data_IF_013821202293
#
_entry.id   IF_013821202293
#
_cell.length_a   1.000
_cell.length_b   1.000
_cell.length_c   1.000
_cell.angle_alpha   90.00
_cell.angle_beta   90.00
_cell.angle_gamma   90.00
#
_symmetry.space_group_name_H-M   'P 1'
#
loop_
_entity.id
_entity.type
_entity.pdbx_description
1 polymer ?
#
# COMPACT_ATOMS: atom_id res chain seq x y z
N UNK A 1 -24.40 -0.75 -8.03
CA UNK A 1 -23.50 -1.52 -8.48
C UNK A 1 -22.36 -2.00 -7.67
N UNK A 2 -21.90 -3.41 -7.71
CA UNK A 2 -20.53 -3.77 -7.16
C UNK A 2 -19.94 -5.08 -7.64
N UNK A 3 -18.68 -4.28 -7.27
CA UNK A 3 -17.45 -5.83 -8.24
C UNK A 3 -17.69 -7.13 -7.17
N UNK A 4 -18.22 -8.07 -7.37
CA UNK A 4 -18.14 -9.65 -6.92
C UNK A 4 -17.09 -10.45 -6.97
N UNK A 5 -16.13 -10.23 -8.34
CA UNK A 5 -15.06 -11.22 -8.48
C UNK A 5 -14.02 -10.05 -9.45
N UNK A 6 -12.82 -10.37 -9.16
CA UNK A 6 -12.03 -9.94 -10.30
C UNK A 6 -11.27 -10.68 -10.50
N UNK A 7 -10.43 -11.40 -11.18
CA UNK A 7 -9.39 -12.92 -11.47
C UNK A 7 -8.53 -12.39 -12.57
N UNK A 8 -7.04 -12.78 -12.45
CA UNK A 8 -6.60 -12.87 -13.71
C UNK A 8 -5.68 -14.57 -13.90
N UNK A 9 -6.07 -15.46 -13.04
CA UNK A 9 -5.42 -16.89 -13.13
C UNK A 9 -6.94 -17.78 -13.50
N UNK A 10 -7.30 -18.77 -13.81
CA UNK A 10 -7.87 -20.17 -14.36
C UNK A 10 -9.19 -19.91 -14.69
N UNK A 11 -9.32 -18.67 -15.62
CA UNK A 11 -10.65 -18.05 -16.36
C UNK A 11 -10.50 -18.30 -17.64
N UNK A 12 -11.79 -18.75 -18.53
CA UNK A 12 -12.04 -19.52 -19.85
C UNK A 12 -12.84 -18.61 -20.26
N UNK A 13 -12.35 -18.03 -21.68
CA UNK A 13 -13.28 -17.19 -22.34
C UNK A 13 -12.95 -15.91 -23.06
N UNK A 14 -13.28 -15.82 -24.27
CA UNK A 14 -13.21 -14.11 -24.95
C UNK A 14 -14.16 -13.60 -25.40
N UNK A 15 -14.63 -12.62 -24.51
CA UNK A 15 -15.45 -11.55 -24.34
C UNK A 15 -16.78 -11.11 -23.27
N UNK A 16 -17.82 -10.49 -23.49
CA UNK A 16 -18.59 -10.51 -22.29
C UNK A 16 -19.72 -10.42 -22.06
N UNK A 17 -20.80 -10.68 -21.30
CA UNK A 17 -22.09 -10.80 -21.10
C UNK A 17 -22.81 -10.47 -20.38
N UNK A 18 -23.84 -9.72 -20.43
CA UNK A 18 -24.87 -9.67 -19.37
C UNK A 18 -26.10 -10.67 -18.97
N UNK A 19 -26.87 -11.13 -18.20
CA UNK A 19 -27.43 -11.87 -17.86
C UNK A 19 -27.94 -11.74 -16.49
N UNK A 20 -29.43 -12.26 -16.30
CA UNK A 20 -29.99 -12.94 -14.94
C UNK A 20 -29.17 -13.74 -14.19
N UNK A 21 -29.15 -14.04 -13.15
CA UNK A 21 -28.36 -14.86 -12.20
C UNK A 21 -29.24 -16.01 -11.73
N UNK A 22 -28.89 -17.46 -12.69
CA UNK A 22 -29.65 -18.44 -12.23
C UNK A 22 -28.82 -19.68 -11.69
N UNK A 23 -29.89 -20.17 -10.67
CA UNK A 23 -28.65 -20.90 -9.70
C UNK A 23 -29.26 -22.54 -11.27
N UNK A 24 -28.39 -23.24 -11.06
CA UNK A 24 -28.23 -24.44 -11.74
C UNK A 24 -28.79 -25.47 -11.21
N UNK A 25 -29.58 -25.66 -9.62
CA UNK A 25 -30.44 -26.33 -9.32
C UNK A 25 -32.22 -25.52 -9.27
N UNK A 26 -32.25 -24.73 -10.32
CA UNK A 26 -33.66 -24.57 -10.47
C UNK A 26 -33.60 -24.12 -11.68
N UNK A 27 -34.88 -24.14 -11.73
CA UNK A 27 -35.63 -24.01 -13.06
C UNK A 27 -35.49 -22.86 -13.66
N UNK A 28 -34.75 -22.87 -15.03
CA UNK A 28 -33.97 -21.33 -15.50
C UNK A 28 -35.56 -20.78 -16.23
N UNK A 29 -35.43 -19.71 -16.65
CA UNK A 29 -36.72 -18.91 -16.94
C UNK A 29 -36.42 -18.78 -18.63
N UNK A 30 -37.21 -19.29 -19.05
CA UNK A 30 -37.39 -19.53 -20.39
C UNK A 30 -37.37 -18.04 -21.66
N UNK A 31 -36.35 -17.51 -22.37
CA UNK A 31 -36.95 -15.95 -22.65
C UNK A 31 -35.91 -15.01 -21.80
N UNK A 32 -35.20 -14.93 -20.99
CA UNK A 32 -34.20 -14.06 -20.73
C UNK A 32 -32.59 -14.78 -20.73
N UNK A 33 -31.49 -13.94 -21.32
CA UNK A 33 -30.09 -13.94 -21.19
C UNK A 33 -30.03 -14.40 -19.48
N UNK A 34 -29.16 -15.30 -19.50
CA UNK A 34 -29.42 -16.12 -17.76
C UNK A 34 -27.46 -16.44 -17.72
N UNK A 35 -26.80 -15.83 -16.93
CA UNK A 35 -25.79 -16.33 -16.09
C UNK A 35 -25.77 -17.65 -14.98
N UNK A 36 -25.32 -18.68 -15.35
CA UNK A 36 -25.73 -19.62 -14.68
C UNK A 36 -24.13 -19.75 -13.15
N UNK A 37 -25.44 -19.79 -11.91
CA UNK A 37 -23.93 -19.72 -10.78
C UNK A 37 -24.20 -21.23 -10.39
N UNK A 38 -23.00 -21.35 -9.86
CA UNK A 38 -22.70 -22.58 -9.46
C UNK A 38 -22.18 -22.81 -8.29
N UNK A 39 -23.24 -22.81 -7.25
CA UNK A 39 -22.70 -23.21 -6.13
C UNK A 39 -21.18 -24.49 -5.18
N UNK A 40 -20.54 -23.89 -4.45
CA UNK A 40 -19.33 -24.83 -3.89
C UNK A 40 -19.88 -26.07 -3.50
N UNK A 41 -19.23 -27.34 -3.85
CA UNK A 41 -19.18 -28.64 -3.61
C UNK A 41 -20.34 -29.65 -4.65
N UNK A 42 -20.63 -28.41 -6.08
CA UNK A 42 -21.23 -28.81 -6.88
C UNK A 42 -20.34 -30.05 -7.86
N UNK A 43 -19.58 -29.81 -7.93
CA UNK A 43 -18.41 -30.25 -9.02
C UNK A 43 -18.41 -30.50 -9.92
N UNK A 44 -17.74 -30.09 -10.80
CA UNK A 44 -17.56 -29.66 -12.82
C UNK A 44 -18.50 -30.22 -13.71
N UNK A 45 -18.51 -31.52 -13.46
CA UNK A 45 -19.11 -32.58 -14.53
C UNK A 45 -20.55 -32.59 -14.61
N UNK A 46 -21.36 -32.58 -13.10
CA UNK A 46 -22.32 -31.98 -12.77
C UNK A 46 -22.92 -30.89 -13.52
N UNK A 47 -21.99 -29.87 -12.90
CA UNK A 47 -22.35 -28.10 -13.28
C UNK A 47 -22.35 -28.14 -15.07
N UNK A 48 -21.46 -29.02 -16.11
CA UNK A 48 -21.38 -28.98 -17.37
C UNK A 48 -22.50 -29.81 -17.48
N UNK A 49 -23.07 -31.07 -17.06
CA UNK A 49 -24.33 -31.58 -17.76
C UNK A 49 -25.80 -30.85 -17.41
N UNK A 50 -25.61 -30.12 -16.32
CA UNK A 50 -27.05 -29.55 -16.18
C UNK A 50 -26.99 -28.32 -17.37
N UNK A 51 -25.53 -27.11 -17.20
CA UNK A 51 -25.65 -26.49 -17.92
C UNK A 51 -26.15 -26.68 -19.46
N UNK A 52 -25.63 -27.98 -19.78
CA UNK A 52 -25.55 -28.23 -21.20
C UNK A 52 -27.33 -28.87 -21.39
N UNK A 53 -28.28 -29.79 -20.31
CA UNK A 53 -29.53 -29.72 -20.57
C UNK A 53 -30.09 -28.55 -20.95
N UNK A 54 -29.97 -27.63 -19.98
CA UNK A 54 -30.54 -25.92 -20.12
C UNK A 54 -30.58 -25.70 -21.75
N UNK A 55 -28.98 -25.78 -22.14
CA UNK A 55 -29.29 -24.86 -23.25
C UNK A 55 -29.78 -26.00 -24.46
N UNK A 56 -29.59 -27.19 -24.13
CA UNK A 56 -31.03 -28.43 -25.33
C UNK A 56 -31.82 -27.53 -24.81
N UNK A 57 -32.28 -27.67 -23.79
CA UNK A 57 -34.00 -26.91 -24.12
C UNK A 57 -33.97 -25.73 -24.19
N UNK A 58 -33.33 -24.94 -24.96
CA UNK A 58 -33.50 -23.45 -25.98
C UNK A 58 -33.06 -22.43 -24.35
N UNK A 59 -32.59 -22.74 -23.63
CA UNK A 59 -32.06 -21.77 -22.45
C UNK A 59 -30.96 -20.85 -23.10
N UNK A 60 -31.44 -19.59 -22.66
CA UNK A 60 -30.51 -18.61 -23.18
C UNK A 60 -28.84 -18.44 -21.95
N UNK A 61 -28.15 -19.42 -22.17
CA UNK A 61 -27.43 -19.40 -20.98
C UNK A 61 -26.01 -18.52 -21.62
N UNK A 62 -25.74 -17.90 -21.18
CA UNK A 62 -24.56 -17.01 -21.88
C UNK A 62 -23.02 -16.44 -21.29
N UNK A 63 -22.96 -17.08 -19.56
CA UNK A 63 -22.22 -17.12 -19.28
C UNK A 63 -22.17 -17.91 -17.35
N UNK A 64 -20.77 -17.90 -17.50
CA UNK A 64 -20.93 -19.25 -15.48
C UNK A 64 -19.98 -18.36 -14.94
N UNK A 65 -20.62 -18.73 -13.38
CA UNK A 65 -20.01 -17.99 -12.04
C UNK A 65 -19.89 -19.30 -11.48
N UNK A 66 -18.74 -20.12 -10.81
CA UNK A 66 -18.38 -21.25 -9.82
C UNK A 66 -17.94 -20.97 -8.57
N UNK A 67 -17.84 -21.15 -7.43
CA UNK A 67 -17.85 -20.92 -6.48
C UNK A 67 -16.39 -21.39 -5.94
N UNK A 68 -15.90 -22.84 -7.02
CA UNK A 68 -14.92 -23.73 -6.77
C UNK A 68 -13.83 -23.13 -8.30
N UNK A 69 -12.46 -23.48 -7.85
CA UNK A 69 -11.46 -23.52 -9.12
C UNK A 69 -11.64 -24.21 -9.99
N UNK A 70 -12.87 -24.44 -10.88
CA UNK A 70 -13.13 -25.23 -11.52
C UNK A 70 -13.52 -25.08 -13.05
N UNK A 71 -13.45 -23.67 -13.08
CA UNK A 71 -14.11 -22.96 -14.57
C UNK A 71 -13.35 -23.42 -15.71
N UNK A 72 -11.86 -24.16 -15.75
CA UNK A 72 -11.62 -24.83 -16.74
C UNK A 72 -12.49 -25.52 -17.28
N UNK A 73 -12.16 -26.72 -16.20
CA UNK A 73 -13.19 -28.27 -16.35
C UNK A 73 -13.98 -28.33 -16.69
N UNK A 74 -15.17 -27.25 -16.46
CA UNK A 74 -16.57 -26.36 -16.55
C UNK A 74 -16.24 -26.36 -18.36
N UNK A 75 -15.60 -25.20 -18.55
CA UNK A 75 -15.89 -24.85 -20.09
C UNK A 75 -15.21 -25.63 -20.81
N UNK A 76 -14.37 -26.66 -20.38
CA UNK A 76 -13.91 -27.71 -21.22
C UNK A 76 -15.04 -28.85 -22.07
N UNK A 77 -16.33 -28.69 -21.21
CA UNK A 77 -17.60 -29.94 -21.13
C UNK A 77 -18.95 -29.45 -21.38
N UNK A 78 -18.83 -28.12 -21.10
CA UNK A 78 -20.06 -27.10 -21.70
C UNK A 78 -19.91 -26.85 -23.39
N UNK A 79 -20.84 -27.33 -23.99
CA UNK A 79 -21.21 -27.40 -25.53
C UNK A 79 -20.79 -26.20 -26.32
N UNK A 80 -21.41 -24.78 -25.62
CA UNK A 80 -20.80 -23.45 -25.92
C UNK A 80 -19.59 -23.00 -25.87
N UNK A 81 -19.12 -22.25 -26.45
CA UNK A 81 -18.36 -21.52 -25.56
C UNK A 81 -18.25 -20.34 -24.55
N UNK A 82 -18.40 -20.48 -23.28
CA UNK A 82 -19.09 -19.38 -22.98
C UNK A 82 -17.88 -18.77 -21.82
N UNK A 83 -17.88 -17.62 -21.67
CA UNK A 83 -16.89 -16.75 -20.48
C UNK A 83 -17.35 -17.75 -19.22
N UNK A 84 -16.54 -18.30 -18.48
CA UNK A 84 -16.12 -19.01 -17.12
C UNK A 84 -15.66 -18.33 -16.23
N UNK A 85 -15.65 -18.23 -14.73
CA UNK A 85 -15.06 -17.46 -14.12
C UNK A 85 -15.51 -18.64 -12.57
N UNK A 86 -14.57 -18.45 -11.87
CA UNK A 86 -13.89 -19.29 -10.37
C UNK A 86 -14.00 -18.30 -9.28
N UNK A 87 -14.03 -19.59 -8.55
CA UNK A 87 -13.42 -18.21 -7.17
C UNK A 87 -14.34 -17.24 -6.67
N UNK A 88 -15.62 -17.03 -7.00
CA UNK A 88 -16.69 -15.87 -7.06
C UNK A 88 -17.63 -16.28 -5.81
N UNK A 89 -18.48 -15.05 -4.92
CA UNK A 89 -19.15 -15.24 -4.00
C UNK A 89 -19.89 -15.28 -4.50
N UNK A 90 -20.93 -16.84 -5.28
CA UNK A 90 -22.34 -17.18 -5.83
C UNK A 90 -23.32 -16.55 -4.89
N UNK A 91 -23.18 -16.61 -3.48
CA UNK A 91 -24.62 -15.93 -2.90
C UNK A 91 -24.80 -14.84 -3.49
N UNK A 92 -23.65 -13.80 -3.07
CA UNK A 92 -23.35 -12.39 -3.24
C UNK A 92 -23.71 -12.48 -5.44
N UNK A 93 -23.74 -13.10 -6.49
CA UNK A 93 -24.09 -13.53 -7.32
C UNK A 93 -25.50 -13.69 -7.55
N UNK A 94 -26.27 -14.54 -6.97
CA UNK A 94 -27.71 -14.64 -6.92
C UNK A 94 -28.60 -13.59 -6.24
N UNK A 95 -28.02 -13.05 -5.60
CA UNK A 95 -28.85 -11.50 -4.87
C UNK A 95 -28.74 -10.30 -5.91
N UNK A 96 -27.79 -10.61 -6.98
CA UNK A 96 -27.96 -9.32 -8.09
C UNK A 96 -29.44 -9.71 -9.23
N UNK A 97 -30.23 -8.52 -9.50
CA UNK A 97 -30.97 -8.06 -10.45
C UNK A 97 -30.52 -8.85 -11.73
N UNK A 98 -29.21 -8.21 -12.02
CA UNK A 98 -28.42 -8.47 -13.01
C UNK A 98 -27.18 -8.53 -13.06
N UNK A 99 -26.20 -9.48 -13.55
CA UNK A 99 -25.03 -9.92 -13.88
C UNK A 99 -24.02 -9.27 -15.17
N UNK A 100 -23.04 -8.58 -15.03
CA UNK A 100 -22.18 -8.45 -15.94
C UNK A 100 -20.93 -9.33 -15.79
N UNK A 101 -20.58 -10.35 -16.72
CA UNK A 101 -19.43 -10.73 -16.78
C UNK A 101 -18.36 -10.45 -17.75
N UNK A 102 -17.14 -10.34 -17.75
CA UNK A 102 -15.93 -10.03 -18.96
C UNK A 102 -15.19 -11.22 -18.50
N UNK A 103 -14.57 -11.95 -19.43
CA UNK A 103 -13.63 -12.87 -19.34
C UNK A 103 -12.30 -12.82 -21.10
N UNK A 104 -11.21 -12.41 -20.56
CA UNK A 104 -10.46 -12.48 -21.42
C UNK A 104 -9.31 -13.29 -21.63
N UNK A 105 -8.45 -13.80 -22.83
CA UNK A 105 -7.55 -14.15 -22.62
C UNK A 105 -6.58 -13.84 -22.36
N UNK A 106 -5.27 -14.73 -21.90
CA UNK A 106 -4.39 -14.84 -21.16
C UNK A 106 -3.04 -12.87 -22.08
N UNK A 107 -2.44 -12.65 -21.07
CA UNK A 107 -1.52 -11.21 -21.92
C UNK A 107 -2.83 -10.14 -22.00
N UNK A 108 -4.23 -10.43 -21.82
CA UNK A 108 -5.25 -9.06 -22.37
C UNK A 108 -5.85 -9.13 -20.57
N UNK A 109 -6.53 -7.21 -20.64
CA UNK A 109 -7.36 -7.36 -19.27
C UNK A 109 -8.58 -6.64 -20.31
N UNK A 110 -9.73 -6.36 -19.00
CA UNK A 110 -10.95 -6.19 -19.51
C UNK A 110 -10.99 -4.76 -20.29
N UNK A 111 -11.86 -5.17 -21.14
CA UNK A 111 -12.49 -3.39 -22.71
C UNK A 111 -13.36 -3.14 -21.63
N UNK A 112 -14.52 -4.05 -22.17
CA UNK A 112 -16.18 -3.31 -22.18
C UNK A 112 -15.93 -2.85 -20.75
N UNK A 113 -15.87 -3.44 -19.39
CA UNK A 113 -15.58 -3.12 -18.47
C UNK A 113 -15.18 -1.73 -17.48
N UNK A 114 -13.69 -1.38 -18.82
CA UNK A 114 -13.30 -0.21 -18.80
C UNK A 114 -13.41 1.04 -19.41
N UNK A 115 -14.83 0.70 -20.41
CA UNK A 115 -15.60 1.72 -21.04
C UNK A 115 -17.00 2.20 -20.28
N UNK A 116 -16.85 2.83 -19.86
CA UNK A 116 -17.89 3.98 -19.05
C UNK A 116 -19.66 3.33 -19.53
N UNK A 117 -18.97 4.02 -21.02
CA UNK A 117 -20.37 4.09 -21.40
C UNK A 117 -20.63 2.23 -22.44
N UNK A 118 -19.99 1.24 -22.57
CA UNK A 118 -19.83 0.13 -22.75
C UNK A 118 -20.84 -0.60 -21.61
N UNK A 119 -20.37 -0.18 -20.78
CA UNK A 119 -20.92 -0.70 -18.93
C UNK A 119 -21.95 -0.05 -18.95
N UNK A 120 -22.45 1.09 -18.94
CA UNK A 120 -23.77 1.80 -18.58
C UNK A 120 -24.34 1.34 -19.35
N UNK A 121 -24.47 1.05 -20.81
CA UNK A 121 -24.91 0.93 -21.72
C UNK A 121 -25.41 -1.02 -21.93
N UNK A 122 -24.60 -1.95 -21.39
CA UNK A 122 -24.91 -2.86 -20.95
C UNK A 122 -25.21 -3.94 -19.96
N UNK A 123 -25.38 -2.81 -18.77
CA UNK A 123 -26.51 -3.09 -17.31
C UNK A 123 -27.79 -2.16 -17.52
N UNK A 124 -27.80 -1.16 -18.47
CA UNK A 124 -28.58 -0.59 -18.36
C UNK A 124 -29.18 0.36 -17.56
N UNK A 125 -28.53 1.37 -17.32
CA UNK A 125 -27.71 1.90 -15.71
C UNK A 125 -28.73 3.21 -15.62
N UNK A 126 -29.37 3.33 -15.08
CA UNK A 126 -30.15 5.14 -14.88
C UNK A 126 -28.46 5.83 -14.45
N UNK A 127 -29.21 7.47 -14.39
CA UNK A 127 -28.03 8.25 -14.19
C UNK A 127 -27.50 8.23 -12.72
N UNK A 128 -28.27 7.98 -11.69
CA UNK A 128 -28.06 7.52 -10.37
C UNK A 128 -27.37 6.16 -9.97
N UNK A 129 -27.54 4.97 -11.06
CA UNK A 129 -26.81 3.45 -10.68
C UNK A 129 -25.42 3.65 -11.77
N UNK A 130 -25.44 4.91 -12.48
CA UNK A 130 -24.17 5.24 -13.12
C UNK A 130 -22.82 5.95 -12.46
N UNK A 131 -23.19 6.65 -11.21
CA UNK A 131 -22.74 7.45 -10.22
C UNK A 131 -21.08 6.75 -10.20
N UNK A 132 -21.42 5.00 -9.43
CA UNK A 132 -19.84 4.69 -9.17
C UNK A 132 -18.86 4.31 -10.39
N UNK A 133 -19.14 4.47 -11.57
CA UNK A 133 -18.72 3.60 -12.54
C UNK A 133 -17.06 4.09 -12.69
N UNK A 134 -16.73 5.59 -12.66
CA UNK A 134 -15.52 5.82 -12.40
C UNK A 134 -14.93 5.04 -11.34
N UNK A 135 -15.13 4.80 -10.51
CA UNK A 135 -14.04 4.04 -9.57
C UNK A 135 -14.07 2.49 -9.60
N UNK A 136 -15.22 1.71 -10.02
CA UNK A 136 -15.13 0.33 -10.64
C UNK A 136 -14.32 0.25 -11.81
N UNK A 137 -14.51 1.46 -12.48
CA UNK A 137 -13.66 1.23 -13.88
C UNK A 137 -12.03 1.25 -13.36
N UNK A 138 -12.22 2.47 -12.88
CA UNK A 138 -10.38 2.39 -12.11
C UNK A 138 -9.95 1.09 -11.66
N UNK A 139 -11.00 0.62 -10.82
CA UNK A 139 -10.45 -1.00 -9.89
C UNK A 139 -10.46 -1.66 -10.68
N UNK A 140 -10.73 -2.04 -12.16
CA UNK A 140 -10.81 -3.29 -12.58
C UNK A 140 -9.88 -3.70 -13.76
N UNK A 141 -9.40 -2.06 -14.20
CA UNK A 141 -8.82 -1.96 -15.18
C UNK A 141 -7.57 -3.01 -16.05
N UNK A 142 -6.52 -3.38 -14.56
CA UNK A 142 -5.61 -4.38 -14.90
C UNK A 142 -6.13 -6.04 -14.80
N UNK A 143 -7.51 -5.52 -14.55
CA UNK A 143 -7.63 -7.40 -14.85
C UNK A 143 -8.28 -7.83 -15.83
N UNK A 144 -8.44 -9.51 -15.53
CA UNK A 144 -8.13 -10.01 -17.06
C UNK A 144 -9.77 -10.55 -17.00
N UNK A 145 -10.53 -10.95 -15.86
CA UNK A 145 -11.75 -10.85 -15.77
C UNK A 145 -12.27 -10.00 -14.11
N UNK A 146 -13.39 -9.98 -14.84
CA UNK A 146 -14.88 -9.04 -13.65
C UNK A 146 -15.63 -9.46 -13.83
N UNK A 147 -16.39 -9.53 -12.59
CA UNK A 147 -17.88 -10.23 -12.43
C UNK A 147 -18.76 -9.21 -11.61
N UNK A 148 -19.78 -8.06 -12.18
CA UNK A 148 -20.05 -7.13 -11.79
C UNK A 148 -21.83 -7.45 -11.26
N UNK A 149 -22.01 -6.71 -10.33
CA UNK A 149 -23.59 -7.48 -10.08
C UNK A 149 -23.98 -5.68 -9.64
N UNK A 150 -24.98 -5.74 -10.49
CA UNK A 150 -26.44 -4.80 -10.12
C UNK A 150 -27.41 -5.35 -8.61
N UNK A 151 -27.41 -4.63 -7.72
CA UNK A 151 -28.17 -5.30 -7.00
C UNK A 151 -29.39 -3.59 -6.68
N UNK A 152 -30.79 -4.43 -6.11
CA UNK A 152 -31.86 -3.19 -5.55
C UNK A 152 -31.57 -2.19 -5.01
N UNK A 153 -31.15 -2.79 -3.85
CA UNK A 153 -30.49 -1.89 -2.68
C UNK A 153 -28.82 -1.50 -3.10
N UNK A 154 -28.81 -0.37 -2.93
CA UNK A 154 -27.55 0.32 -2.98
C UNK A 154 -27.06 0.06 -1.62
N UNK A 155 -26.26 -1.00 -1.39
CA UNK A 155 -25.16 -1.12 -0.43
C UNK A 155 -24.59 0.34 -0.50
N UNK A 156 -24.61 1.11 0.38
CA UNK A 156 -23.81 1.75 0.98
C UNK A 156 -22.38 0.81 1.41
N UNK A 157 -21.48 1.94 1.03
CA UNK A 157 -20.29 1.32 1.13
C UNK A 157 -20.26 1.10 2.99
N UNK A 158 -20.14 -0.13 3.27
CA UNK A 158 -20.44 -0.12 4.69
C UNK A 158 -19.74 0.89 5.13
N UNK A 159 -20.70 1.56 6.07
CA UNK A 159 -19.94 3.12 6.66
C UNK A 159 -19.33 2.56 7.89
N UNK A 160 -18.00 2.00 7.59
CA UNK A 160 -17.76 1.73 9.07
C UNK A 160 -17.18 3.60 9.45
N UNK A 161 -17.68 3.48 10.52
CA UNK A 161 -17.09 4.63 11.04
C UNK A 161 -15.62 4.70 10.80
N UNK A 162 -15.24 5.61 9.84
CA UNK A 162 -13.67 6.00 9.71
C UNK A 162 -13.54 7.16 11.18
N UNK A 163 -11.99 6.90 11.27
CA UNK A 163 -11.52 7.96 12.62
C UNK A 163 -12.30 9.68 12.01
N UNK A 164 -11.88 10.39 12.95
CA UNK A 164 -11.93 11.89 12.41
C UNK A 164 -10.26 12.65 13.08
N UNK A 165 -9.98 13.57 12.26
CA UNK A 165 -9.00 14.64 12.76
C UNK A 165 -9.73 15.53 12.90
N UNK A 166 -9.08 16.40 13.91
CA UNK A 166 -9.88 18.11 14.66
C UNK A 166 -8.52 18.95 13.94
N UNK A 167 -8.30 19.87 13.43
CA UNK A 167 -7.51 20.75 13.20
C UNK A 167 -7.44 22.17 14.39
N UNK A 168 -6.38 22.64 14.18
CA UNK A 168 -6.39 23.94 14.91
C UNK A 168 -7.26 24.87 15.04
N UNK A 169 -7.83 25.01 13.93
CA UNK A 169 -9.02 26.15 13.77
C UNK A 169 -10.63 25.66 14.11
N UNK A 170 -10.58 24.50 14.86
CA UNK A 170 -11.75 23.26 15.10
C UNK A 170 -12.46 22.63 14.38
N UNK A 171 -12.19 23.00 12.62
CA UNK A 171 -12.23 21.92 11.57
C UNK A 171 -12.30 20.26 11.94
N UNK A 172 -13.40 19.69 11.85
CA UNK A 172 -13.51 18.05 12.13
C UNK A 172 -13.23 17.97 10.62
N UNK A 173 -12.81 17.06 10.05
CA UNK A 173 -12.59 16.38 8.61
C UNK A 173 -13.05 14.80 8.96
N UNK A 174 -13.57 14.09 8.03
CA UNK A 174 -13.42 12.75 7.91
C UNK A 174 -11.77 12.14 7.44
N UNK A 175 -11.13 11.23 8.03
CA UNK A 175 -10.08 10.62 7.98
C UNK A 175 -9.47 10.70 6.65
N UNK A 176 -10.08 9.99 5.79
CA UNK A 176 -9.86 9.83 4.79
C UNK A 176 -10.07 11.12 3.41
N UNK A 177 -10.18 11.77 3.92
CA UNK A 177 -10.74 13.83 3.30
C UNK A 177 -9.85 14.14 3.85
N UNK A 178 -9.16 14.05 5.23
CA UNK A 178 -7.89 15.30 6.23
C UNK A 178 -6.70 14.77 5.41
N UNK A 179 -6.95 13.20 5.47
CA UNK A 179 -5.74 12.93 4.68
C UNK A 179 -4.76 13.12 2.94
N UNK A 180 -5.83 13.79 2.53
CA UNK A 180 -6.06 14.45 1.02
C UNK A 180 -5.47 15.74 1.31
N UNK A 181 -5.45 16.33 2.47
CA UNK A 181 -5.09 17.49 3.05
C UNK A 181 -3.54 18.35 3.92
N UNK A 182 -3.08 16.53 4.31
CA UNK A 182 -2.01 16.90 5.46
C UNK A 182 -0.88 17.29 4.50
N UNK A 183 -0.96 16.59 3.39
CA UNK A 183 0.11 17.20 2.61
C UNK A 183 0.38 18.23 2.65
N UNK A 184 -0.53 19.44 2.64
CA UNK A 184 -0.48 20.96 2.65
C UNK A 184 -0.74 21.36 3.43
N UNK A 185 -1.40 20.79 5.10
CA UNK A 185 -0.94 21.10 6.07
C UNK A 185 0.66 21.73 6.69
N UNK A 186 0.63 22.51 7.81
CA UNK A 186 1.87 22.80 8.51
C UNK A 186 2.15 21.81 10.08
N UNK A 187 2.94 21.69 10.74
CA UNK A 187 3.12 20.76 11.26
C UNK A 187 2.51 21.04 12.78
N UNK A 188 1.63 20.50 13.44
CA UNK A 188 0.89 21.35 14.49
C UNK A 188 -0.39 21.67 14.15
N UNK A 189 -0.72 21.64 12.99
CA UNK A 189 -1.88 22.22 12.41
C UNK A 189 -3.20 21.11 12.77
N UNK A 190 -2.80 20.11 13.20
CA UNK A 190 -3.78 18.72 13.44
C UNK A 190 -3.33 19.03 14.90
N UNK A 191 -4.37 18.66 15.61
CA UNK A 191 -4.66 18.41 17.24
C UNK A 191 -5.15 17.29 17.93
N UNK A 192 -5.89 16.81 17.06
CA UNK A 192 -6.42 15.98 17.69
C UNK A 192 -6.77 14.50 16.85
N UNK A 193 -6.42 13.50 17.23
CA UNK A 193 -6.79 12.06 15.95
C UNK A 193 -7.80 11.54 17.09
N UNK A 194 -9.11 11.08 16.40
CA UNK A 194 -10.10 10.05 16.48
C UNK A 194 -10.24 8.86 15.59
N UNK A 195 -9.53 7.34 16.46
CA UNK A 195 -9.53 6.35 16.05
C UNK A 195 -9.36 5.14 17.25
N UNK A 196 -10.83 4.55 17.88
CA UNK A 196 -12.18 4.75 18.24
C UNK A 196 -12.08 6.62 18.88
N UNK A 197 -10.74 6.41 19.51
CA UNK A 197 -11.08 7.20 20.71
C UNK A 197 -10.52 8.74 20.70
N UNK A 198 -10.66 9.48 20.63
CA UNK A 198 -9.99 11.16 21.07
C UNK A 198 -8.71 11.02 21.50
N UNK A 199 -7.23 11.19 20.91
CA UNK A 199 -6.50 11.67 21.18
C UNK A 199 -5.80 13.37 20.53
N UNK A 200 -5.74 13.87 22.05
CA UNK A 200 -4.36 14.85 21.49
C UNK A 200 -3.39 14.91 21.22
N UNK A 201 -2.77 15.67 19.95
CA UNK A 201 -1.07 15.19 19.62
C UNK A 201 -0.53 16.49 19.49
N UNK A 202 0.49 16.04 19.00
CA UNK A 202 1.20 17.71 18.44
C UNK A 202 1.41 17.26 16.87
N UNK A 203 1.63 16.17 16.31
CA UNK A 203 1.42 16.41 14.57
C UNK A 203 0.48 14.81 14.45
N UNK A 204 0.65 14.77 13.06
CA UNK A 204 -0.23 13.35 12.95
C UNK A 204 0.47 13.12 11.27
N UNK A 205 0.28 12.50 10.84
CA UNK A 205 1.11 12.00 9.35
C UNK A 205 0.35 11.04 8.88
N UNK A 206 0.05 10.81 7.55
CA UNK A 206 -1.08 10.12 6.96
C UNK A 206 -0.82 10.09 5.52
N UNK A 207 -0.54 8.63 4.85
CA UNK A 207 -1.20 8.56 3.37
C UNK A 207 -1.98 7.30 3.25
N UNK A 208 -2.72 7.36 2.14
CA UNK A 208 -3.41 6.23 1.34
C UNK A 208 -2.33 5.56 0.52
N UNK A 209 -1.86 4.39 1.39
CA UNK A 209 -0.97 3.04 0.77
C UNK A 209 -2.34 2.69 -0.58
N UNK A 210 -3.07 2.52 -0.65
CA UNK A 210 -3.83 1.93 -2.14
C UNK A 210 -3.90 3.06 -3.22
N UNK A 211 -3.56 4.05 -2.83
CA UNK A 211 -3.81 5.45 -3.90
C UNK A 211 -2.52 5.62 -4.50
N UNK A 212 -1.03 5.35 -2.91
CA UNK A 212 0.41 5.42 -3.61
C UNK A 212 0.70 4.23 -4.56
N UNK A 213 -0.14 2.92 -4.49
CA UNK A 213 0.52 2.09 -4.95
C UNK A 213 -0.36 1.98 -6.71
N UNK A 214 -1.62 2.71 -6.47
CA UNK A 214 -1.98 2.75 -7.74
C UNK A 214 -2.03 3.65 -8.48
N UNK A 215 -1.30 4.52 -8.60
CA UNK A 215 -0.53 5.86 -9.17
C UNK A 215 0.52 5.54 -9.75
N UNK A 216 1.16 4.24 -9.47
CA UNK A 216 2.37 3.71 -10.30
C UNK A 216 2.42 2.40 -11.08
N UNK A 217 0.87 1.99 -11.06
CA UNK A 217 0.03 1.07 -12.38
C UNK A 217 0.40 -0.61 -11.35
N UNK A 218 0.81 -0.56 -10.14
CA UNK A 218 0.51 -1.70 -9.78
C UNK A 218 -0.49 -2.22 -9.14
N UNK A 219 -0.49 -3.60 -9.33
CA UNK A 219 -1.67 -3.91 -8.78
C UNK A 219 -2.51 -3.67 -7.68
N UNK A 220 -3.89 -3.42 -7.63
CA UNK A 220 -4.63 -3.22 -6.19
C UNK A 220 -5.05 -4.68 -6.22
N UNK A 221 -4.57 -4.86 -4.82
CA UNK A 221 -5.89 -6.10 -4.46
C UNK A 221 -6.64 -5.67 -3.48
N UNK A 222 -7.66 -5.94 -3.77
CA UNK A 222 -9.28 -5.65 -3.26
C UNK A 222 -9.39 -4.00 -3.26
N UNK A 223 -10.95 -3.95 -3.17
CA UNK A 223 -11.75 -2.88 -3.26
C UNK A 223 -11.84 -1.62 -1.73
N UNK A 224 -10.59 -1.74 -1.31
CA UNK A 224 -10.69 -0.90 0.07
C UNK A 224 -9.67 0.39 -0.55
N UNK A 225 -9.82 1.61 0.26
CA UNK A 225 -8.47 2.31 0.83
C UNK A 225 -8.19 1.80 2.26
N UNK A 226 -6.63 1.91 2.26
CA UNK A 226 -6.59 1.73 3.52
C UNK A 226 -5.21 2.66 3.54
N UNK A 227 -4.91 3.52 5.22
CA UNK A 227 -4.02 4.23 5.65
C UNK A 227 -3.01 3.80 6.41
N UNK A 228 -1.88 4.27 6.07
CA UNK A 228 -0.68 4.22 7.32
C UNK A 228 -1.38 5.20 7.61
N UNK A 229 -0.55 5.52 9.09
CA UNK A 229 -0.80 6.41 10.07
C UNK A 229 0.32 6.61 11.10
N UNK A 230 1.07 7.86 11.46
CA UNK A 230 1.45 7.97 12.50
C UNK A 230 1.05 9.20 13.28
N UNK A 231 1.52 9.57 14.81
CA UNK A 231 0.82 10.40 15.71
C UNK A 231 2.13 10.81 16.63
N UNK A 232 2.17 11.67 16.65
CA UNK A 232 3.45 12.09 17.73
C UNK A 232 2.72 12.78 19.41
N UNK A 233 2.15 12.31 19.86
CA UNK A 233 2.10 12.48 21.71
C UNK A 233 2.03 14.43 22.02
N UNK A 234 1.23 14.72 22.48
CA UNK A 234 1.79 16.20 23.14
C UNK A 234 2.20 15.58 24.78
N UNK A 235 3.26 15.86 24.30
CA UNK A 235 4.43 15.85 25.71
C UNK A 235 4.18 15.60 27.10
N UNK A 236 4.73 14.80 27.38
CA UNK A 236 4.36 14.00 28.97
C UNK A 236 6.07 14.00 29.26
N UNK A 237 7.12 14.58 29.91
CA UNK A 237 8.38 14.74 30.95
C UNK A 237 7.93 14.11 32.24
N UNK A 238 7.72 13.02 32.53
CA UNK A 238 8.05 12.43 33.62
C UNK A 238 9.81 11.56 33.43
N UNK A 239 10.51 12.27 34.29
CA UNK A 239 12.30 11.42 34.14
C UNK A 239 12.18 10.45 35.28
N UNK A 240 12.64 9.76 35.35
CA UNK A 240 12.50 8.90 36.10
C UNK A 240 14.12 9.22 36.80
N UNK A 241 14.31 9.37 38.27
CA UNK A 241 15.72 10.40 38.76
C UNK A 241 16.31 9.20 39.61
N UNK A 242 16.55 7.82 39.61
CA UNK A 242 17.23 7.20 39.76
C UNK A 242 18.30 6.74 39.59
N UNK A 243 18.89 7.10 38.14
CA UNK A 243 20.27 6.30 37.70
C UNK A 243 21.32 6.80 37.67
N UNK A 244 21.46 7.76 38.60
CA UNK A 244 22.73 8.22 39.97
C UNK A 244 23.00 7.08 41.00
N UNK A 245 22.26 6.75 41.10
CA UNK A 245 22.32 5.63 42.55
C UNK A 245 22.01 4.23 41.90
N UNK A 246 21.85 4.03 40.83
CA UNK A 246 21.90 2.70 40.53
C UNK A 246 23.57 2.75 39.71
N UNK A 247 24.04 3.38 38.83
CA UNK A 247 25.27 3.72 38.09
C UNK A 247 26.36 3.98 39.54
N UNK A 248 26.39 4.79 40.30
CA UNK A 248 27.11 4.95 40.91
C UNK A 248 28.39 5.97 40.76
N UNK A 249 27.72 6.65 39.45
CA UNK A 249 27.98 8.10 39.03
C UNK A 249 27.33 8.99 39.17
N UNK A 250 27.83 9.95 38.61
CA UNK A 250 27.26 11.71 38.40
C UNK A 250 26.10 11.28 37.01
N UNK A 251 24.70 11.21 37.10
CA UNK A 251 24.49 11.45 35.70
C UNK A 251 23.82 13.03 35.70
N UNK A 252 24.00 13.71 34.58
CA UNK A 252 23.65 15.35 34.17
C UNK A 252 22.38 14.60 32.84
N UNK A 253 21.52 15.22 32.94
CA UNK A 253 20.01 15.17 32.24
C UNK A 253 20.99 16.43 30.86
N UNK A 254 20.57 16.06 29.50
CA UNK A 254 20.88 16.88 28.69
C UNK A 254 20.21 18.18 29.01
N UNK A 255 19.95 19.13 28.28
CA UNK A 255 19.05 19.89 28.17
C UNK A 255 18.01 20.29 27.59
N UNK A 256 18.90 19.74 26.03
CA UNK A 256 18.24 19.59 24.95
C UNK A 256 19.40 19.06 24.03
N UNK A 257 17.88 17.66 23.58
CA UNK A 257 18.36 16.68 22.45
C UNK A 257 19.25 17.31 21.08
N UNK A 258 18.02 17.98 20.42
CA UNK A 258 18.38 18.82 19.42
C UNK A 258 19.77 19.20 19.16
N UNK A 259 20.06 19.94 20.77
CA UNK A 259 21.59 20.97 20.62
C UNK A 259 22.73 19.53 20.22
N UNK A 260 22.10 18.30 21.03
CA UNK A 260 23.18 17.52 20.86
C UNK A 260 23.33 16.81 20.05
N UNK A 261 22.63 16.50 19.08
CA UNK A 261 21.77 16.04 17.65
C UNK A 261 22.99 16.97 16.65
N UNK A 262 22.53 18.16 16.51
CA UNK A 262 23.38 19.41 16.25
C UNK A 262 24.83 18.92 16.30
N UNK A 263 25.27 19.15 17.24
CA UNK A 263 26.60 19.52 17.40
C UNK A 263 27.60 17.85 17.34
N UNK A 264 26.56 16.83 17.26
CA UNK A 264 27.02 15.74 16.77
C UNK A 264 27.04 15.66 14.99
N UNK A 265 26.48 16.14 14.60
CA UNK A 265 25.85 15.83 12.98
C UNK A 265 27.16 16.90 12.32
N UNK A 266 27.46 17.90 13.19
CA UNK A 266 28.04 19.02 12.41
C UNK A 266 29.14 18.68 12.52
N UNK A 267 29.63 17.82 13.30
CA UNK A 267 30.81 17.07 13.47
C UNK A 267 31.24 16.33 12.18
N UNK A 268 30.72 16.63 11.19
CA UNK A 268 30.80 15.55 9.84
C UNK A 268 32.05 16.81 9.31
N UNK A 269 32.87 15.83 8.57
CA UNK A 269 33.44 16.27 7.44
C UNK A 269 33.18 16.85 6.37
N UNK A 270 33.35 18.15 6.17
CA UNK A 270 32.95 19.25 5.10
C UNK A 270 31.92 19.13 4.91
N UNK A 271 30.84 19.47 6.04
CA UNK A 271 29.84 19.84 6.37
C UNK A 271 29.68 21.10 6.26
N UNK A 272 28.55 22.12 5.68
CA UNK A 272 28.84 23.57 5.51
C UNK A 272 28.11 23.90 7.10
N UNK A 273 28.35 25.34 7.50
CA UNK A 273 27.95 25.81 8.67
C UNK A 273 26.87 26.26 9.01
N UNK A 274 25.92 26.51 8.14
CA UNK A 274 24.92 26.77 8.06
C UNK A 274 23.56 25.05 7.52
N UNK A 275 24.52 24.18 7.21
CA UNK A 275 23.64 22.77 7.46
C UNK A 275 22.57 22.72 8.48
N UNK A 276 21.24 22.61 8.15
CA UNK A 276 20.22 21.42 9.11
C UNK A 276 20.79 20.10 9.35
N UNK A 277 20.24 20.13 10.05
CA UNK A 277 19.96 18.63 10.49
C UNK A 277 19.05 18.03 10.48
N UNK A 278 18.52 16.95 9.50
CA UNK A 278 17.14 16.35 9.23
C UNK A 278 17.87 14.68 10.25
N UNK A 279 17.17 14.61 11.66
CA UNK A 279 17.12 13.34 12.45
C UNK A 279 16.16 12.46 11.79
N UNK A 280 16.04 11.57 11.16
CA UNK A 280 15.15 10.22 10.47
C UNK A 280 15.28 9.65 11.93
N UNK A 281 14.26 9.40 12.52
CA UNK A 281 13.93 8.38 13.87
C UNK A 281 13.39 6.81 12.96
N UNK A 282 12.35 6.28 14.34
CA UNK A 282 11.89 5.43 14.21
C UNK A 282 10.21 5.85 13.65
N UNK A 283 9.75 6.84 14.95
CA UNK A 283 8.79 7.35 15.26
C UNK A 283 8.42 9.07 14.82
N UNK A 284 9.52 9.49 14.53
CA UNK A 284 9.86 11.22 13.87
C UNK A 284 10.83 11.21 13.20
N UNK A 285 10.60 12.40 12.25
CA UNK A 285 11.25 13.48 11.67
C UNK A 285 11.85 14.77 12.04
N UNK A 286 12.92 14.88 12.72
CA UNK A 286 13.61 15.92 13.26
C UNK A 286 14.28 16.94 12.36
N UNK A 287 13.65 17.81 12.39
CA UNK A 287 14.38 19.33 11.79
C UNK A 287 14.64 20.31 12.47
N UNK A 288 16.51 20.35 12.88
CA UNK A 288 17.15 21.39 13.75
C UNK A 288 17.52 21.97 12.88
N UNK A 289 17.41 23.36 13.23
CA UNK A 289 18.19 24.75 12.44
C UNK A 289 18.31 25.65 13.12
N UNK A 290 17.92 26.73 12.76
CA UNK A 290 17.74 28.34 14.10
C UNK A 290 16.77 27.52 14.79
N UNK A 291 15.49 26.97 14.36
CA UNK A 291 14.24 26.10 15.04
C UNK A 291 14.33 24.41 15.34
N UNK A 292 13.70 24.29 15.83
CA UNK A 292 13.60 22.43 15.93
C UNK A 292 12.19 22.61 15.75
N UNK A 293 11.98 21.69 14.74
CA UNK A 293 10.55 21.23 14.87
C UNK A 293 10.35 19.57 14.07
N UNK A 294 9.19 18.91 14.69
CA UNK A 294 8.90 18.08 14.54
C UNK A 294 7.84 17.18 13.95
N UNK A 295 8.10 16.36 13.45
CA UNK A 295 6.89 15.76 12.59
C UNK A 295 6.74 14.46 12.74
N UNK A 296 5.18 14.20 12.75
CA UNK A 296 5.06 11.98 13.46
C UNK A 296 5.49 11.46 12.15
N UNK A 297 5.59 10.26 12.37
CA UNK A 297 6.04 9.17 11.53
C UNK A 297 7.22 9.05 11.23
N UNK A 298 8.41 8.26 11.19
CA UNK A 298 8.91 7.67 9.53
C UNK A 298 9.18 7.05 9.87
N UNK A 299 10.46 5.68 9.76
CA UNK A 299 10.75 4.37 9.56
C UNK A 299 9.50 3.29 9.68
N UNK A 300 8.68 3.51 11.44
CA UNK A 300 7.66 2.73 11.49
C UNK A 300 6.83 3.08 10.85
N UNK A 301 6.19 3.83 10.16
CA UNK A 301 4.78 4.44 9.90
C UNK A 301 5.33 3.36 8.27
N UNK A 302 6.63 3.74 7.69
CA UNK A 302 6.95 2.83 6.51
C UNK A 302 6.92 1.17 6.60
N UNK A 303 7.42 1.35 7.96
CA UNK A 303 7.21 -0.55 8.39
C UNK A 303 5.83 -0.84 8.38
N UNK A 304 4.94 -0.35 8.49
CA UNK A 304 3.66 -0.36 8.85
C UNK A 304 2.74 -0.44 7.34
N UNK A 305 3.45 0.43 6.60
CA UNK A 305 2.84 0.26 5.07
C UNK A 305 3.62 -0.55 4.32
N UNK A 306 4.29 -0.78 4.64
CA UNK A 306 4.79 -2.05 3.79
C UNK A 306 4.72 -3.17 3.94
N UNK A 307 4.65 -3.77 5.81
CA UNK A 307 3.98 -4.86 5.93
C UNK A 307 2.17 -4.73 5.43
N UNK A 308 1.75 -4.12 5.62
CA UNK A 308 0.17 -4.23 4.78
C UNK A 308 0.28 -4.03 3.08
N UNK A 309 1.50 -3.75 2.36
CA UNK A 309 1.27 -3.88 1.49
C UNK A 309 1.63 -5.22 0.46
N UNK A 310 2.62 -5.79 1.38
CA UNK A 310 2.90 -7.20 1.50
C UNK A 310 2.53 -8.55 1.55
N UNK A 311 1.63 -7.90 3.00
CA UNK A 311 0.73 -9.35 3.82
C UNK A 311 1.89 -10.05 4.70
N UNK A 312 2.82 -9.17 5.54
CA UNK A 312 3.68 -9.74 5.95
C UNK A 312 3.81 -8.76 7.24
N UNK A 313 4.62 -9.82 8.41
CA UNK A 313 4.87 -9.39 9.81
C UNK A 313 5.36 -8.05 9.96
N UNK A 314 5.33 -6.97 10.52
CA UNK A 314 6.26 -5.94 10.88
C UNK A 314 7.70 -5.98 10.85
N UNK A 315 8.20 -7.40 11.34
CA UNK A 315 9.67 -7.16 11.73
C UNK A 315 9.80 -7.93 10.26
N UNK A 316 9.28 -8.66 9.67
CA UNK A 316 10.12 -9.03 8.00
C UNK A 316 10.06 -7.63 7.16
N UNK A 317 8.84 -6.36 7.19
CA UNK A 317 8.85 -5.93 6.61
C UNK A 317 10.28 -4.63 6.81
N UNK A 318 10.49 -4.79 7.91
CA UNK A 318 11.49 -3.78 8.69
C UNK A 318 12.71 -4.04 7.84
N UNK A 319 13.19 -5.12 7.66
CA UNK A 319 13.91 -5.71 6.55
C UNK A 319 13.95 -5.52 5.00
N UNK A 320 12.79 -5.73 4.97
CA UNK A 320 12.57 -5.71 3.51
C UNK A 320 12.47 -4.42 2.41
N UNK A 321 11.84 -2.97 3.33
CA UNK A 321 12.13 -1.91 3.24
C UNK A 321 13.38 -1.77 2.60
N UNK A 322 14.55 -2.06 3.79
CA UNK A 322 15.64 -1.24 3.68
C UNK A 322 16.88 -1.33 2.39
N UNK A 323 16.47 -2.13 1.41
CA UNK A 323 17.28 -2.08 0.35
C UNK A 323 16.61 -2.94 -0.67
N UNK A 324 17.86 -3.31 -1.73
CA UNK A 324 16.93 -3.69 -2.91
C UNK A 324 16.45 -5.56 -2.68
N UNK A 325 15.96 -6.60 -3.82
CA UNK A 325 15.40 -7.58 -3.50
C UNK A 325 15.90 -8.16 -4.54
N UNK A 326 15.53 -9.29 -4.94
CA UNK A 326 16.22 -10.34 -6.28
C UNK A 326 14.76 -11.26 -5.73
N UNK A 327 14.22 -11.46 -7.33
CA UNK A 327 13.83 -13.01 -7.19
C UNK A 327 14.67 -14.72 -7.33
N UNK A 328 14.43 -15.22 -6.86
CA UNK A 328 14.65 -16.45 -6.62
C UNK A 328 13.98 -17.01 -8.00
N UNK A 329 14.41 -17.44 -9.34
CA UNK A 329 14.05 -18.00 -10.72
C UNK A 329 14.18 -19.62 -10.35
N UNK A 330 15.34 -19.38 -10.33
CA UNK A 330 15.93 -21.45 -10.05
C UNK A 330 16.50 -21.88 -8.48
N UNK A 331 17.01 -22.82 -8.33
CA UNK A 331 17.64 -23.11 -7.34
C UNK A 331 19.30 -22.63 -7.37
N UNK A 332 19.65 -22.18 -8.56
CA UNK A 332 20.89 -21.79 -8.68
C UNK A 332 20.67 -19.93 -8.87
N UNK A 333 19.59 -19.41 -9.47
CA UNK A 333 19.52 -17.61 -10.41
C UNK A 333 18.73 -17.19 -9.61
N UNK A 334 19.15 -15.99 -9.34
CA UNK A 334 18.59 -15.06 -8.92
C UNK A 334 18.83 -13.82 -9.84
N UNK A 335 17.31 -13.15 -9.88
CA UNK A 335 16.98 -11.88 -10.84
C UNK A 335 16.78 -10.82 -10.05
N UNK A 336 18.09 -9.63 -10.34
CA UNK A 336 17.76 -7.84 -9.15
C UNK A 336 17.19 -7.46 -9.88
N UNK A 337 16.35 -6.14 -9.61
CA UNK A 337 15.71 -5.41 -9.75
C UNK A 337 16.38 -4.57 -11.20
N UNK A 338 17.54 -4.41 -11.45
CA UNK A 338 17.68 -4.30 -12.72
C UNK A 338 17.88 -4.95 -13.73
N UNK A 339 17.48 -5.56 -13.55
CA UNK A 339 16.91 -7.30 -14.67
C UNK A 339 18.72 -8.27 -14.93
N UNK A 340 19.58 -7.53 -14.02
CA UNK A 340 20.98 -8.48 -14.19
C UNK A 340 20.93 -9.54 -13.20
N UNK A 341 21.29 -10.86 -13.59
CA UNK A 341 21.03 -12.27 -13.41
C UNK A 341 23.01 -12.22 -12.94
N UNK A 342 22.56 -13.35 -11.34
CA UNK A 342 23.65 -13.63 -10.46
C UNK A 342 23.46 -15.48 -10.04
N UNK A 343 24.16 -15.92 -10.07
CA UNK A 343 23.70 -17.12 -9.22
C UNK A 343 24.00 -17.30 -7.68
N UNK A 344 23.30 -18.67 -7.28
CA UNK A 344 23.34 -18.20 -5.47
C UNK A 344 24.66 -19.07 -5.18
N UNK A 345 24.91 -18.95 -4.29
CA UNK A 345 25.85 -19.95 -3.08
C UNK A 345 25.90 -20.83 -3.25
N UNK A 346 26.90 -22.17 -3.48
CA UNK A 346 26.03 -23.51 -3.31
C UNK A 346 26.08 -23.91 -1.94
N UNK A 347 27.21 -23.37 -1.22
CA UNK A 347 27.32 -23.39 0.23
C UNK A 347 26.09 -23.15 0.84
N UNK A 348 25.14 -22.66 0.53
CA UNK A 348 23.76 -21.53 1.40
C UNK A 348 22.58 -22.09 -0.10
N UNK A 349 21.63 -23.59 -0.19
CA UNK A 349 20.87 -24.03 -1.02
C UNK A 349 19.31 -22.96 -0.48
N UNK A 350 18.89 -22.68 -1.34
CA UNK A 350 17.23 -21.95 -1.14
C UNK A 350 16.73 -23.20 -0.70
N UNK A 351 15.93 -23.20 0.22
CA UNK A 351 14.41 -24.39 0.17
C UNK A 351 13.85 -24.11 -1.05
N UNK A 352 12.83 -25.19 -1.45
CA UNK A 352 12.12 -25.17 -2.81
C UNK A 352 10.79 -24.91 -2.26
N UNK A 353 10.42 -24.70 -1.28
CA UNK A 353 9.39 -23.12 -0.93
C UNK A 353 9.96 -22.12 -1.27
N UNK A 354 10.88 -21.57 -1.51
CA UNK A 354 11.32 -19.85 -1.95
C UNK A 354 11.46 -19.95 -3.01
N UNK A 355 11.67 -20.81 -3.89
CA UNK A 355 11.06 -20.74 -5.28
C UNK A 355 9.93 -19.93 -6.02
N UNK A 356 9.98 -18.94 -6.62
CA UNK A 356 9.55 -17.75 -7.79
C UNK A 356 9.27 -16.51 -6.38
N UNK A 357 9.99 -16.67 -5.22
CA UNK A 357 9.99 -15.59 -4.20
C UNK A 357 10.91 -14.74 -4.33
N UNK A 358 10.26 -13.40 -3.98
CA UNK A 358 11.49 -12.48 -3.80
C UNK A 358 12.06 -12.71 -2.57
N UNK A 359 13.32 -12.35 -2.48
CA UNK A 359 14.46 -12.09 -1.11
C UNK A 359 14.89 -11.20 -1.06
N UNK A 360 15.40 -10.51 0.33
CA UNK A 360 15.96 -9.47 0.81
C UNK A 360 16.90 -9.65 2.21
N UNK A 361 18.12 -9.06 2.36
CA UNK A 361 18.59 -9.47 3.71
C UNK A 361 18.14 -9.33 4.90
N UNK A 362 17.89 -10.18 5.92
CA UNK A 362 17.54 -10.31 7.02
C UNK A 362 18.30 -10.87 8.65
N UNK A 363 17.87 -11.06 9.38
CA UNK A 363 18.64 -10.89 10.26
C UNK A 363 19.60 -12.33 10.72
N UNK A 364 18.92 -13.63 10.14
CA UNK A 364 19.25 -14.82 10.09
C UNK A 364 19.74 -15.24 8.92
N UNK A 365 19.88 -14.34 7.56
CA UNK A 365 20.11 -14.99 6.41
C UNK A 365 18.70 -14.39 5.34
N UNK A 366 18.52 -14.64 4.26
CA UNK A 366 17.23 -13.75 3.55
C UNK A 366 15.93 -14.42 3.89
N UNK A 367 15.29 -13.24 3.50
CA UNK A 367 13.76 -12.61 3.70
C UNK A 367 12.91 -13.34 2.48
N UNK A 368 12.55 -14.33 2.46
CA UNK A 368 11.71 -14.83 0.73
C UNK A 368 10.06 -13.95 1.35
N UNK A 369 9.33 -12.99 0.08
CA UNK A 369 8.18 -12.43 0.41
C UNK A 369 7.84 -12.38 -0.92
N UNK A 370 6.61 -11.91 -1.27
CA UNK A 370 6.44 -11.44 -2.84
C UNK A 370 6.33 -12.42 -3.86
N UNK A 371 5.46 -13.41 -3.58
CA UNK A 371 5.43 -14.80 -4.30
C UNK A 371 5.34 -14.31 -5.95
N UNK A 372 3.93 -13.23 -6.00
CA UNK A 372 3.25 -12.39 -7.20
C UNK A 372 4.19 -11.20 -7.90
N UNK A 373 4.97 -10.83 -7.10
CA UNK A 373 5.97 -9.62 -7.27
C UNK A 373 6.90 -9.97 -8.18
N UNK A 374 7.53 -8.73 -9.02
CA UNK A 374 8.78 -9.02 -10.18
C UNK A 374 9.92 -7.99 -9.10
N UNK A 375 11.15 -8.37 -9.11
CA UNK A 375 12.15 -7.23 -8.61
C UNK A 375 11.64 -5.76 -9.21
N UNK A 376 11.76 -5.41 -10.20
CA UNK A 376 11.31 -4.22 -10.47
C UNK A 376 10.02 -3.62 -10.36
N UNK A 377 8.79 -4.52 -9.91
CA UNK A 377 7.74 -4.07 -9.04
C UNK A 377 7.59 -3.87 -7.67
N UNK A 378 8.57 -4.32 -6.96
CA UNK A 378 8.92 -4.17 -5.84
C UNK A 378 9.44 -2.77 -5.74
N UNK A 379 10.65 -2.44 -6.25
CA UNK A 379 11.80 -1.49 -6.36
C UNK A 379 10.72 -0.21 -6.21
N UNK A 380 9.84 -0.24 -7.46
CA UNK A 380 8.89 1.25 -7.76
C UNK A 380 7.54 1.17 -6.56
N UNK A 381 7.39 0.02 -5.58
CA UNK A 381 6.63 0.07 -4.55
C UNK A 381 6.93 0.49 -3.14
N UNK A 382 8.31 0.11 -2.57
CA UNK A 382 9.35 0.37 -1.62
C UNK A 382 9.71 2.21 -1.96
N UNK A 383 9.87 2.04 -3.31
CA UNK A 383 10.42 4.05 -3.25
C UNK A 383 9.00 4.68 -3.26
N UNK A 384 7.75 4.08 -3.94
CA UNK A 384 7.02 5.13 -3.41
C UNK A 384 5.88 4.98 -2.28
N UNK A 385 6.49 4.29 -1.80
CA UNK A 385 5.97 3.83 0.06
C UNK A 385 7.03 4.92 0.76
N UNK A 386 8.46 5.02 0.53
CA UNK A 386 9.62 5.92 1.13
C UNK A 386 9.39 7.09 0.60
N UNK A 387 8.53 8.08 -0.24
CA UNK A 387 8.65 8.76 -0.92
C UNK A 387 7.07 9.29 -0.14
N UNK A 388 6.62 8.55 -0.18
CA UNK A 388 4.79 9.06 0.54
C UNK A 388 5.07 9.15 2.46
N UNK A 389 5.86 8.21 2.76
CA UNK A 389 6.58 8.13 4.24
C UNK A 389 7.22 9.01 4.70
N UNK A 390 8.45 9.60 3.98
CA UNK A 390 8.87 10.11 4.13
C UNK A 390 9.22 11.29 3.34
N UNK A 391 9.49 11.10 2.46
CA UNK A 391 9.79 12.44 1.28
C UNK A 391 8.57 13.45 1.61
N UNK A 392 7.50 12.92 1.50
CA UNK A 392 6.43 14.36 1.45
C UNK A 392 6.01 14.91 2.86
N UNK A 393 6.32 14.30 3.68
CA UNK A 393 6.65 14.67 5.46
C UNK A 393 7.98 15.85 5.65
N UNK A 394 8.80 15.24 4.87
CA UNK A 394 10.21 16.18 4.96
C UNK A 394 10.33 17.46 4.03
N UNK A 395 9.14 17.01 3.11
CA UNK A 395 8.77 18.42 2.33
C UNK A 395 7.55 18.99 3.09
N UNK A 396 6.79 18.64 3.86
CA UNK A 396 5.56 19.68 4.85
C UNK A 396 6.33 20.18 5.67
N UNK A 397 7.66 19.52 6.56
CA UNK A 397 8.38 20.17 7.56
C UNK A 397 8.90 21.34 7.32
N UNK A 398 9.83 21.16 6.09
CA UNK A 398 10.66 22.32 5.26
C UNK A 398 9.54 23.58 5.05
N UNK A 399 8.87 23.13 4.15
CA UNK A 399 7.33 24.08 4.48
C UNK A 399 6.81 25.03 5.41
N UNK A 400 6.90 23.85 6.52
CA UNK A 400 6.15 24.68 8.05
C UNK A 400 7.29 25.71 8.40
N UNK A 401 8.70 25.37 8.57
CA UNK A 401 9.66 26.05 8.87
C UNK A 401 9.75 27.58 8.14
N UNK A 402 9.74 27.01 6.82
CA UNK A 402 9.51 28.57 5.40
C UNK A 402 8.29 28.98 5.85
N UNK A 403 6.83 29.09 6.19
CA UNK A 403 5.90 29.70 6.34
C UNK A 403 6.03 30.25 7.80
N UNK A 404 6.73 29.68 8.76
CA UNK A 404 6.73 30.72 10.06
C UNK A 404 7.87 31.79 9.58
N UNK A 405 8.30 32.13 8.53
CA UNK A 405 9.57 33.20 8.66
C UNK A 405 10.61 32.79 9.12
N UNK A 406 11.11 31.82 9.71
CA UNK A 406 12.17 30.90 10.23
C UNK A 406 13.10 30.16 9.21
N UNK A 407 13.23 30.50 8.25
CA UNK A 407 14.30 29.74 7.42
C UNK A 407 14.42 30.53 6.55
N UNK A 408 15.44 30.44 5.30
CA UNK A 408 15.63 31.09 3.73
C UNK A 408 15.16 30.29 2.90
N UNK A 409 14.82 30.21 1.97
CA UNK A 409 14.28 29.15 0.55
C UNK A 409 15.10 28.00 0.63
N UNK A 410 15.94 28.17 1.08
CA UNK A 410 17.07 26.65 0.42
C UNK A 410 17.57 26.59 1.80
N UNK A 411 17.73 24.88 1.88
CA UNK A 411 18.50 24.66 2.90
C UNK A 411 19.57 23.23 2.55
N UNK A 412 20.41 23.52 3.37
CA UNK A 412 21.75 22.50 3.40
C UNK A 412 21.43 21.59 4.10
N UNK A 413 20.90 20.36 4.01
CA UNK A 413 20.73 19.22 5.10
C UNK A 413 21.91 17.93 5.16
N UNK A 414 22.49 17.86 6.28
CA UNK A 414 22.59 16.61 7.10
C UNK A 414 22.13 15.49 7.51
N UNK A 415 22.00 14.71 7.37
CA UNK A 415 21.07 13.44 7.56
C UNK A 415 21.88 12.36 8.38
N UNK A 416 21.01 12.01 9.44
CA UNK A 416 21.60 11.65 10.47
C UNK A 416 20.26 10.67 11.14
N UNK A 417 20.21 9.60 12.03
CA UNK A 417 19.79 8.74 12.54
C UNK A 417 19.73 7.50 11.88
N UNK A 418 18.57 6.28 11.86
CA UNK A 418 18.93 5.02 11.49
C UNK A 418 18.55 4.76 10.06
N UNK A 419 17.14 5.49 9.51
CA UNK A 419 16.83 5.17 8.45
C UNK A 419 18.06 6.19 7.29
N UNK A 420 18.83 6.86 7.74
CA UNK A 420 19.77 7.45 7.00
C UNK A 420 20.62 6.65 6.37
N UNK A 421 20.90 5.63 6.60
CA UNK A 421 21.61 3.93 6.35
C UNK A 421 20.93 3.50 4.77
N UNK A 422 20.01 3.87 4.52
CA UNK A 422 19.08 3.75 3.17
C UNK A 422 19.27 4.12 2.27
N UNK A 423 19.67 3.81 1.15
CA UNK A 423 20.56 4.16 -0.15
C UNK A 423 19.44 5.05 -0.82
N UNK A 424 18.29 4.84 -1.03
CA UNK A 424 17.18 5.47 -1.69
C UNK A 424 16.71 6.50 -0.68
N UNK A 425 17.06 6.66 0.14
CA UNK A 425 16.28 8.24 0.80
C UNK A 425 17.14 9.22 0.53
N UNK A 426 18.67 9.29 0.40
CA UNK A 426 19.24 10.51 -0.08
C UNK A 426 18.45 10.74 -1.77
N UNK A 427 18.39 10.34 -2.57
CA UNK A 427 17.82 10.44 -3.59
C UNK A 427 16.12 11.14 -3.96
N UNK A 428 15.31 10.42 -3.14
CA UNK A 428 14.14 10.65 -2.39
C UNK A 428 14.31 12.22 -1.90
N UNK A 429 14.93 12.75 -0.96
CA UNK A 429 14.90 13.30 -0.19
C UNK A 429 15.57 15.04 -1.03
N UNK A 430 16.67 14.68 -2.02
CA UNK A 430 17.17 15.15 -2.79
C UNK A 430 16.15 16.01 -3.75
N UNK A 431 15.23 15.35 -4.12
CA UNK A 431 13.62 16.07 -5.17
C UNK A 431 12.88 17.03 -4.13
N UNK A 432 13.08 16.71 -2.89
CA UNK A 432 12.24 18.02 -1.80
C UNK A 432 12.35 19.30 -2.17
N UNK A 433 11.30 20.00 -3.02
CA UNK A 433 11.79 21.74 -2.95
C UNK A 433 12.17 22.34 -1.73
N UNK A 434 13.28 23.36 -1.81
CA UNK A 434 13.82 23.51 -0.82
C UNK A 434 14.86 22.91 -0.05
N UNK A 435 15.67 22.00 -0.61
CA UNK A 435 16.67 21.10 -0.33
C UNK A 435 17.75 21.87 -1.75
N UNK A 436 19.03 22.58 -1.10
CA UNK A 436 20.01 22.69 -2.09
C UNK A 436 20.87 21.70 -2.28
N UNK A 437 21.17 21.55 -1.12
CA UNK A 437 22.00 20.34 -0.68
C UNK A 437 21.73 19.48 0.36
N UNK A 438 21.99 18.05 0.11
CA UNK A 438 22.03 16.87 0.86
C UNK A 438 22.97 15.68 1.31
N UNK A 439 23.43 15.16 2.32
CA UNK A 439 24.42 14.22 2.60
C UNK A 439 24.13 13.41 3.76
N UNK A 440 24.29 12.23 3.52
CA UNK A 440 24.41 11.35 4.76
C UNK A 440 25.70 12.20 5.78
N UNK A 441 25.49 12.07 6.94
CA UNK A 441 26.61 12.23 7.88
C UNK A 441 27.17 11.21 8.04
N UNK A 442 28.35 11.57 8.74
CA UNK A 442 29.44 10.82 9.44
C UNK A 442 30.20 11.66 10.31
N UNK A 443 29.55 11.41 11.49
CA UNK A 443 29.64 11.84 12.72
C UNK A 443 31.48 11.67 13.00
N UNK A 444 31.92 13.06 13.67
CA UNK A 444 33.20 12.64 13.91
C UNK A 444 34.44 12.18 13.00
N UNK A 445 33.67 12.10 11.46
CA UNK A 445 34.46 11.72 10.32
C UNK A 445 34.77 9.90 10.34
N UNK A 446 33.84 9.05 11.58
CA UNK A 446 34.10 7.58 11.41
C UNK A 446 32.74 7.22 12.22
N UNK A 447 31.88 7.64 12.37
CA UNK A 447 30.70 7.22 13.47
C UNK A 447 29.59 7.10 12.58
N UNK A 448 29.88 7.51 10.99
CA UNK A 448 28.07 7.22 9.83
C UNK A 448 28.08 7.92 10.28
N UNK A 449 26.34 7.41 10.01
CA UNK A 449 24.97 8.78 9.90
C UNK A 449 24.63 8.19 11.18
N UNK A 450 24.84 7.67 12.29
CA UNK A 450 24.65 7.23 14.01
C UNK A 450 25.41 8.04 14.68
N UNK A 451 24.47 7.15 15.91
CA UNK A 451 25.34 8.53 17.26
C UNK A 451 25.90 10.20 17.44
N UNK A 452 24.86 10.70 16.55
CA UNK A 452 25.30 12.42 16.76
C UNK A 452 24.91 12.58 18.07
N UNK A 453 23.55 12.67 18.31
CA UNK A 453 23.22 12.94 20.04
C UNK A 453 23.90 12.53 20.77
N UNK A 454 24.55 11.16 21.01
CA UNK A 454 25.72 10.28 21.62
C UNK A 454 27.30 11.43 21.93
N UNK A 455 27.42 11.44 20.55
CA UNK A 455 28.75 12.09 20.42
C UNK A 455 28.29 13.73 20.68
N UNK A 456 27.61 14.23 20.39
CA UNK A 456 27.36 15.72 20.90
C UNK A 456 27.08 15.71 22.16
N UNK A 457 26.14 14.82 22.78
CA UNK A 457 26.37 14.97 24.94
C UNK A 457 28.14 15.06 25.44
N UNK A 458 28.90 13.91 24.75
CA UNK A 458 30.06 14.06 24.83
C UNK A 458 31.03 15.56 24.81
N UNK A 459 30.72 16.34 24.11
CA UNK A 459 31.22 17.58 23.88
C UNK A 459 30.69 18.91 24.10
N UNK A 460 29.53 18.67 25.13
CA UNK A 460 29.04 19.31 25.72
C UNK A 460 29.46 19.33 27.18
#
# INVERSE_FOLDING_TARGET
>A
MQIIKTAHQSVVGDGWVVGNPWLITEAVKSNESAIAIVPSGTGYDIAANIINQAIAQGAQITGVVVADDEAVLIAKRVTKNLPVVDGADTATALRARKLFLEVRPQSTTVQAATDIWALRAALELTEDEATPLSEIVRWVRNDRTVLIGLFADTKSSIEIQNGFVTWRDYTKLDLFDAVSQMSNSQIGDITQLNIPDAVLTSDVWAFDITKVLAERGLRQVGHTRDLAIAQLAASSIETPNDLSEIFGVPVVVAQSEAQAAKLGAHSTPGLALDAAVLDIGGGTIDLISTVELSAAGAGELLTAAVAFALDTSRGAADWIKRGPAQRLESPHLLLAEDGSKAFTEESKPYPASAMGSLIAPGPAGYLTFGQNLQPAEWRIMRQALKQAAIGANVARLIRSIAGNGNAGPSLNLVVVGGPAADDELIPILSQVMGITAIGRGNVAGKLGHRYAVAYGLSQL
#
